data_IF_607959097917
#
_entry.id   IF_607959097917
#
_cell.length_a   1.000
_cell.length_b   1.000
_cell.length_c   1.000
_cell.angle_alpha   90.00
_cell.angle_beta   90.00
_cell.angle_gamma   90.00
#
_symmetry.space_group_name_H-M   'P 1'
#
loop_
_entity.id
_entity.type
_entity.pdbx_description
1 polymer ?
#
# COMPACT_ATOMS: atom_id res chain seq x y z
N UNK A 1 42.72 47.25 -32.23
CA UNK A 1 41.96 45.86 -32.81
C UNK A 1 41.75 44.89 -32.37
N UNK A 2 43.17 44.25 -31.64
CA UNK A 2 43.38 42.91 -31.05
C UNK A 2 42.61 42.97 -29.49
N UNK A 3 43.11 43.72 -28.73
CA UNK A 3 42.34 43.94 -27.62
C UNK A 3 40.84 43.89 -27.39
N UNK A 4 40.20 44.00 -28.44
CA UNK A 4 38.61 43.54 -28.73
C UNK A 4 38.16 42.15 -28.31
N UNK A 5 39.04 41.60 -29.04
CA UNK A 5 38.57 40.21 -29.36
C UNK A 5 39.00 39.05 -28.02
N UNK A 6 39.99 38.96 -27.33
CA UNK A 6 40.60 38.98 -26.07
C UNK A 6 39.23 38.82 -25.00
N UNK A 7 38.22 40.07 -25.05
CA UNK A 7 37.28 40.41 -23.99
C UNK A 7 36.39 39.44 -23.99
N UNK A 8 35.74 39.63 -25.32
CA UNK A 8 34.68 38.84 -25.86
C UNK A 8 34.67 37.40 -25.40
N UNK A 9 36.09 36.49 -25.93
CA UNK A 9 36.41 35.32 -25.35
C UNK A 9 35.93 35.01 -24.33
N UNK A 10 36.37 35.71 -23.00
CA UNK A 10 35.70 35.86 -21.68
C UNK A 10 34.69 35.22 -21.18
N UNK A 11 33.58 36.15 -22.56
CA UNK A 11 32.19 36.16 -22.30
C UNK A 11 31.84 35.01 -22.62
N UNK A 12 32.30 34.20 -23.58
CA UNK A 12 32.15 32.48 -24.20
C UNK A 12 32.45 31.87 -23.17
N UNK A 13 31.55 31.11 -22.13
CA UNK A 13 32.36 30.32 -21.22
C UNK A 13 33.34 29.55 -21.97
N UNK A 14 34.54 28.48 -21.36
CA UNK A 14 35.49 27.69 -21.88
C UNK A 14 35.26 26.59 -20.63
N UNK A 15 35.70 25.43 -21.51
CA UNK A 15 35.93 24.19 -20.46
C UNK A 15 36.93 24.61 -19.10
N UNK A 16 38.00 25.69 -18.80
CA UNK A 16 38.73 26.14 -18.00
C UNK A 16 38.05 26.91 -17.40
N UNK A 17 37.16 27.78 -17.60
CA UNK A 17 36.14 29.27 -17.22
C UNK A 17 34.61 28.84 -17.56
N UNK A 18 34.24 28.32 -17.05
CA UNK A 18 32.45 28.09 -17.11
C UNK A 18 32.17 28.97 -16.65
N UNK A 19 31.08 29.56 -16.84
CA UNK A 19 30.11 31.01 -17.09
C UNK A 19 29.01 29.84 -15.68
N UNK A 20 29.47 30.55 -14.69
CA UNK A 20 28.46 30.51 -13.31
C UNK A 20 27.47 31.30 -12.90
N UNK A 21 26.05 30.79 -13.01
CA UNK A 21 24.97 31.61 -12.78
C UNK A 21 24.99 31.74 -11.02
N UNK A 22 25.01 33.48 -10.74
CA UNK A 22 25.11 33.60 -9.55
C UNK A 22 23.50 34.28 -8.83
N UNK A 23 22.66 34.14 -9.95
CA UNK A 23 21.14 33.90 -10.00
C UNK A 23 20.94 32.64 -8.18
N UNK A 24 20.52 33.75 -7.33
CA UNK A 24 19.48 32.77 -6.71
C UNK A 24 18.65 32.13 -7.01
N UNK A 25 18.70 30.40 -6.54
CA UNK A 25 17.28 29.71 -7.28
C UNK A 25 16.74 29.93 -6.51
N UNK A 26 15.38 30.90 -6.64
CA UNK A 26 13.73 30.94 -6.10
C UNK A 26 12.53 30.22 -6.53
N UNK A 27 12.19 29.33 -5.72
CA UNK A 27 11.07 28.08 -5.80
C UNK A 27 9.58 28.97 -6.47
N UNK A 28 9.57 28.50 -7.49
CA UNK A 28 8.38 29.32 -8.01
C UNK A 28 7.07 28.90 -8.18
N UNK A 29 6.68 27.67 -8.15
CA UNK A 29 5.74 26.83 -7.73
C UNK A 29 5.69 25.26 -6.78
N UNK A 30 4.95 24.75 -6.36
CA UNK A 30 4.90 23.29 -5.33
C UNK A 30 3.72 22.89 -6.02
N UNK A 31 4.04 22.06 -7.64
CA UNK A 31 2.28 21.59 -8.11
C UNK A 31 2.84 19.83 -7.99
N UNK A 32 1.83 19.09 -7.44
CA UNK A 32 1.67 17.83 -7.00
C UNK A 32 0.95 17.24 -8.36
N UNK A 33 1.72 16.79 -9.45
CA UNK A 33 1.22 15.49 -10.21
C UNK A 33 1.40 14.11 -10.25
N UNK A 34 0.87 13.51 -10.74
CA UNK A 34 0.45 12.12 -10.84
C UNK A 34 0.76 11.53 -12.25
N UNK A 35 2.01 11.37 -12.62
CA UNK A 35 2.18 11.45 -14.13
C UNK A 35 1.69 12.67 -15.21
N UNK A 36 0.30 11.69 -16.02
CA UNK A 36 -0.05 12.65 -16.69
C UNK A 36 -1.19 13.47 -15.82
N UNK A 37 -1.44 12.62 -15.35
CA UNK A 37 -2.44 13.75 -14.19
C UNK A 37 -1.89 15.09 -13.25
N UNK A 38 -2.63 15.98 -13.48
CA UNK A 38 -2.60 17.40 -12.99
C UNK A 38 -3.36 17.63 -11.76
N UNK A 39 -4.21 16.59 -11.89
CA UNK A 39 -5.69 17.13 -10.90
C UNK A 39 -5.95 15.71 -10.02
N UNK A 40 -5.77 15.85 -8.80
CA UNK A 40 -6.23 14.06 -7.63
C UNK A 40 -7.19 13.48 -8.32
N UNK A 41 -8.11 14.05 -8.63
CA UNK A 41 -9.55 13.86 -8.96
C UNK A 41 -9.55 12.89 -10.46
N UNK A 42 -9.13 13.87 -11.45
CA UNK A 42 -8.95 12.94 -12.56
C UNK A 42 -8.02 11.58 -12.64
N UNK A 43 -7.04 11.76 -11.74
CA UNK A 43 -6.29 10.40 -11.12
C UNK A 43 -6.86 9.07 -10.96
N UNK A 44 -7.78 9.41 -9.81
CA UNK A 44 -8.35 8.24 -8.81
C UNK A 44 -9.65 8.20 -10.05
N UNK A 45 -10.25 9.17 -11.08
CA UNK A 45 -11.43 8.65 -11.56
C UNK A 45 -10.11 7.54 -13.12
N UNK A 46 -9.89 8.28 -13.45
CA UNK A 46 -8.87 7.07 -14.21
C UNK A 46 -8.36 5.97 -13.56
N UNK A 47 -8.18 6.06 -12.22
CA UNK A 47 -7.86 4.86 -11.95
C UNK A 47 -9.27 3.45 -11.42
N UNK A 48 -9.95 4.52 -11.08
CA UNK A 48 -11.90 3.91 -11.02
C UNK A 48 -12.16 3.12 -12.70
N UNK A 49 -11.55 3.75 -13.26
CA UNK A 49 -11.62 3.29 -14.74
C UNK A 49 -11.03 1.96 -15.37
N UNK A 50 -10.15 2.02 -14.60
CA UNK A 50 -8.71 0.81 -15.12
C UNK A 50 -9.27 -0.22 -14.53
N UNK A 51 -9.74 -0.20 -12.76
CA UNK A 51 -9.97 -1.02 -12.28
C UNK A 51 -11.19 -1.89 -12.89
N UNK A 52 -12.28 -0.83 -12.97
CA UNK A 52 -13.37 -1.51 -13.83
C UNK A 52 -12.81 -2.50 -15.31
N UNK A 53 -12.32 -1.63 -16.17
CA UNK A 53 -11.22 -2.55 -17.14
C UNK A 53 -10.97 -3.90 -16.83
N UNK A 54 -9.99 -3.94 -15.80
CA UNK A 54 -9.72 -5.07 -15.76
C UNK A 54 -10.02 -6.09 -15.01
N UNK A 55 -11.43 -5.72 -14.26
CA UNK A 55 -11.52 -7.01 -13.84
C UNK A 55 -11.84 -8.23 -14.03
N UNK A 56 -12.20 -7.91 -15.50
CA UNK A 56 -12.26 -9.43 -15.68
C UNK A 56 -11.23 -9.92 -17.17
N UNK A 57 -10.21 -8.96 -16.73
CA UNK A 57 -8.88 -9.73 -17.64
C UNK A 57 -7.79 -10.18 -16.48
N UNK A 58 -7.93 -9.57 -15.54
CA UNK A 58 -6.97 -10.42 -14.28
C UNK A 58 -7.42 -11.11 -13.32
N UNK A 59 -7.42 -12.32 -13.16
CA UNK A 59 -7.84 -13.41 -12.20
C UNK A 59 -7.48 -12.45 -10.69
N UNK A 60 -5.73 -11.72 -10.84
CA UNK A 60 -5.58 -11.40 -9.50
C UNK A 60 -6.52 -10.24 -9.01
N UNK A 61 -6.59 -9.45 -9.58
CA UNK A 61 -7.86 -7.90 -9.34
C UNK A 61 -9.28 -8.52 -8.95
N UNK A 62 -9.33 -9.81 -10.07
CA UNK A 62 -11.27 -10.24 -9.42
C UNK A 62 -10.85 -10.40 -8.20
N UNK A 63 -10.03 -11.50 -7.50
CA UNK A 63 -9.82 -11.95 -6.29
C UNK A 63 -9.60 -11.21 -5.09
N UNK A 64 -8.95 -9.65 -5.86
CA UNK A 64 -9.11 -8.66 -4.61
C UNK A 64 -10.03 -8.38 -4.38
N UNK A 65 -11.21 -7.74 -5.24
CA UNK A 65 -13.01 -7.59 -5.16
C UNK A 65 -13.57 -8.81 -4.64
N UNK A 66 -13.51 -9.79 -4.93
CA UNK A 66 -14.60 -10.93 -4.78
C UNK A 66 -14.47 -11.46 -3.79
N UNK A 67 -13.14 -12.14 -3.45
CA UNK A 67 -12.47 -13.20 -2.61
C UNK A 67 -11.16 -12.75 -1.65
N UNK A 68 -11.38 -11.46 -1.04
CA UNK A 68 -9.44 -10.96 -0.83
C UNK A 68 -8.85 -11.75 0.69
N UNK A 69 -9.77 -12.56 1.09
CA UNK A 69 -9.80 -13.73 2.08
C UNK A 69 -8.72 -14.90 1.51
N UNK A 70 -9.12 -15.01 0.13
CA UNK A 70 -8.02 -16.33 -0.71
C UNK A 70 -7.00 -15.25 -1.83
N UNK A 71 -6.68 -13.67 -1.37
CA UNK A 71 -5.61 -13.72 -2.36
C UNK A 71 -4.19 -14.06 -1.23
N UNK A 72 -3.45 -14.44 -2.19
CA UNK A 72 -2.34 -14.37 -1.62
C UNK A 72 -1.00 -13.69 -2.34
N UNK A 73 -0.03 -13.52 -1.72
CA UNK A 73 1.26 -12.76 -1.63
C UNK A 73 1.52 -12.47 -3.01
N UNK A 74 1.49 -13.79 -3.85
CA UNK A 74 2.00 -13.84 -5.23
C UNK A 74 1.14 -12.75 -6.24
N UNK A 75 -0.69 -13.06 -5.71
CA UNK A 75 -1.59 -12.52 -6.40
C UNK A 75 -1.05 -11.05 -6.02
N UNK A 76 -1.43 -10.56 -4.56
CA UNK A 76 -1.25 -9.59 -4.05
C UNK A 76 0.23 -8.53 -4.91
N UNK A 77 1.63 -9.29 -4.94
CA UNK A 77 2.46 -8.68 -6.14
C UNK A 77 1.98 -8.76 -7.68
N UNK A 78 1.54 -9.47 -7.95
CA UNK A 78 0.79 -9.49 -9.49
C UNK A 78 -0.45 -8.79 -9.62
N UNK A 79 -0.72 -8.32 -8.97
CA UNK A 79 -1.90 -6.78 -8.63
C UNK A 79 -0.64 -5.63 -8.28
N UNK A 80 0.00 -4.95 -7.55
CA UNK A 80 0.88 -4.43 -7.63
C UNK A 80 1.65 -3.91 -8.51
N UNK A 81 2.42 -4.62 -9.68
CA UNK A 81 3.08 -4.48 -10.71
C UNK A 81 2.16 -4.25 -11.57
N UNK A 82 1.36 -4.62 -11.92
CA UNK A 82 -0.21 -4.42 -12.56
C UNK A 82 -0.29 -2.81 -12.63
N UNK A 83 -0.40 -2.29 -11.58
CA UNK A 83 -1.11 -0.74 -11.00
C UNK A 83 0.32 -0.40 -11.20
N UNK A 84 1.25 -0.50 -10.82
CA UNK A 84 2.74 0.55 -11.09
C UNK A 84 3.02 0.74 -12.47
N UNK A 85 3.03 -0.71 -12.87
CA UNK A 85 2.90 -0.44 -14.82
C UNK A 85 2.06 0.62 -15.70
N UNK A 86 1.13 0.73 -15.14
CA UNK A 86 -0.32 1.83 -15.23
C UNK A 86 -0.33 3.23 -14.56
N UNK A 87 0.76 3.06 -13.95
CA UNK A 87 0.85 4.51 -13.09
C UNK A 87 0.43 4.38 -11.85
N UNK A 88 -0.47 3.38 -11.05
CA UNK A 88 -1.64 3.55 -9.92
C UNK A 88 -0.64 2.69 -8.88
N UNK A 89 0.39 3.62 -8.62
CA UNK A 89 1.11 3.24 -7.77
C UNK A 89 0.80 3.03 -6.04
N UNK A 90 1.10 2.93 -5.23
CA UNK A 90 -0.12 2.75 -3.66
C UNK A 90 0.44 4.16 -2.98
N UNK A 91 1.58 4.58 -3.34
CA UNK A 91 2.00 6.18 -3.15
C UNK A 91 1.05 7.25 -3.75
N UNK A 92 1.23 7.04 -5.24
CA UNK A 92 0.38 8.04 -5.74
C UNK A 92 -1.05 7.89 -5.43
N UNK A 93 -1.74 7.19 -5.06
CA UNK A 93 -3.10 6.89 -4.47
C UNK A 93 -3.07 7.54 -3.53
N UNK A 94 -2.46 6.73 -2.37
CA UNK A 94 -2.74 7.52 -1.05
C UNK A 94 -2.34 9.47 -1.43
N UNK A 95 -1.43 9.64 -1.65
CA UNK A 95 -1.55 11.44 -2.07
C UNK A 95 -2.36 11.71 -2.86
N UNK A 96 -3.17 11.39 -3.93
CA UNK A 96 -4.30 11.78 -4.39
C UNK A 96 -5.53 11.98 -3.53
N UNK A 97 -5.70 10.37 -3.02
CA UNK A 97 -7.17 10.51 -1.83
C UNK A 97 -6.49 11.54 -1.04
N UNK A 98 -5.76 11.99 -0.67
CA UNK A 98 -5.29 12.98 1.02
C UNK A 98 -5.86 13.88 -0.04
N UNK A 99 -5.07 14.29 -1.29
CA UNK A 99 -5.26 15.79 -2.05
C UNK A 99 -6.85 15.77 -2.25
N UNK A 100 -7.50 14.86 -2.40
CA UNK A 100 -8.73 15.00 -2.66
C UNK A 100 -9.71 15.27 -1.75
N UNK A 101 -9.61 14.57 -0.86
CA UNK A 101 -10.81 14.92 0.33
C UNK A 101 -10.21 15.36 1.46
N UNK A 102 -8.87 15.91 1.59
CA UNK A 102 -8.57 16.38 2.95
C UNK A 102 -8.03 15.54 4.23
N UNK A 103 -7.91 14.21 3.74
CA UNK A 103 -8.06 13.14 5.09
C UNK A 103 -6.92 11.92 4.91
N UNK A 104 -5.60 11.71 5.34
CA UNK A 104 -4.76 10.82 5.30
C UNK A 104 -5.69 9.49 5.60
N UNK A 105 -5.19 8.60 5.07
CA UNK A 105 -6.26 7.19 4.71
C UNK A 105 -4.63 6.41 4.65
N UNK A 106 -4.22 5.68 6.00
CA UNK A 106 -3.25 5.03 5.34
C UNK A 106 -3.78 2.99 5.35
N UNK A 107 -4.66 3.57 3.88
CA UNK A 107 -5.85 1.73 3.79
C UNK A 107 -4.68 1.48 2.77
N UNK A 108 -4.43 -0.18 2.82
CA UNK A 108 -3.39 -0.60 1.79
C UNK A 108 -4.04 -0.88 0.46
N UNK A 109 -3.25 -1.19 -0.40
CA UNK A 109 -3.77 -1.39 -1.88
C UNK A 109 -5.30 -2.06 -2.26
N UNK A 110 -5.52 -2.77 -1.37
CA UNK A 110 -6.43 -3.58 -1.46
C UNK A 110 -7.41 -2.88 -1.24
N UNK A 111 -7.90 -2.02 -0.20
CA UNK A 111 -8.47 -0.84 0.05
C UNK A 111 -9.04 -0.08 -1.09
N UNK A 112 -7.99 0.72 -1.70
CA UNK A 112 -8.03 1.12 -2.64
C UNK A 112 -9.02 0.91 -3.79
N UNK A 113 -8.53 -0.78 -4.26
CA UNK A 113 -9.26 -1.32 -5.30
C UNK A 113 -10.72 -1.35 -4.87
N UNK A 114 -10.95 -2.17 -3.85
CA UNK A 114 -11.93 -2.31 -3.27
C UNK A 114 -13.16 -0.94 -3.26
N UNK A 115 -12.41 -0.10 -2.82
CA UNK A 115 -13.10 1.47 -2.88
C UNK A 115 -13.73 1.31 -4.09
N UNK A 116 -12.76 1.23 -5.22
CA UNK A 116 -12.90 1.63 -6.74
C UNK A 116 -13.76 1.05 -7.34
N UNK A 117 -13.79 -0.34 -7.23
CA UNK A 117 -14.42 -1.59 -7.76
C UNK A 117 -15.78 -1.53 -7.40
N UNK A 118 -16.16 -1.38 -5.94
CA UNK A 118 -17.33 -1.81 -5.22
C UNK A 118 -17.73 -0.53 -4.37
N UNK A 119 -17.31 0.69 -4.29
CA UNK A 119 -17.67 1.45 -3.35
C UNK A 119 -17.38 1.11 -1.91
N UNK A 120 -16.81 0.09 -1.73
CA UNK A 120 -16.11 -0.01 -0.50
C UNK A 120 -15.34 1.32 0.87
N UNK A 121 -16.14 1.54 1.66
CA UNK A 121 -15.42 2.89 2.15
C UNK A 121 -13.89 2.19 3.05
N UNK A 122 -13.56 3.39 2.57
CA UNK A 122 -11.80 3.18 2.66
C UNK A 122 -11.40 3.32 4.27
N UNK A 123 -10.81 2.21 4.38
CA UNK A 123 -10.17 2.93 6.31
C UNK A 123 -8.97 2.78 6.43
N UNK A 124 -8.34 2.75 7.20
CA UNK A 124 -6.71 2.46 7.43
C UNK A 124 -6.45 1.22 7.92
N UNK A 125 -5.58 0.27 7.36
CA UNK A 125 -5.01 -0.91 7.43
C UNK A 125 -5.27 -1.38 8.73
N UNK A 126 -4.93 -1.05 9.61
CA UNK A 126 -4.30 -0.96 11.18
C UNK A 126 -5.43 -1.10 11.88
N UNK A 127 -6.23 -0.23 11.59
CA UNK A 127 -8.01 -0.25 12.07
C UNK A 127 -9.00 -1.48 11.68
N UNK A 128 -8.78 -1.74 10.47
CA UNK A 128 -9.40 -2.99 9.59
C UNK A 128 -9.03 -4.65 10.68
N UNK A 129 -7.71 -4.22 10.78
CA UNK A 129 -6.76 -5.15 11.78
C UNK A 129 -7.70 -5.35 13.17
N UNK A 130 -7.57 -4.24 13.78
CA UNK A 130 -8.15 -3.92 15.18
C UNK A 130 -9.90 -4.59 15.19
N UNK A 131 -10.19 -4.02 13.97
CA UNK A 131 -12.15 -4.56 14.33
C UNK A 131 -11.99 -6.13 14.05
N UNK A 132 -10.74 -7.10 13.29
CA UNK A 132 -10.84 -7.93 13.14
C UNK A 132 -10.82 -9.05 14.71
N UNK A 133 -9.27 -8.20 15.07
CA UNK A 133 -9.18 -8.77 16.45
C UNK A 133 -9.81 -8.55 17.51
N UNK A 134 -11.15 -7.98 17.73
CA UNK A 134 -12.25 -7.69 18.54
C UNK A 134 -13.07 -8.71 18.44
N UNK A 135 -13.27 -9.16 17.38
CA UNK A 135 -13.87 -10.76 17.29
C UNK A 135 -13.46 -12.03 17.59
N UNK A 136 -11.83 -11.82 17.43
CA UNK A 136 -11.42 -13.06 18.12
C UNK A 136 -11.20 -12.91 19.43
N UNK A 137 -10.98 -11.35 19.78
CA UNK A 137 -11.05 -11.69 21.54
C UNK A 137 -12.50 -12.19 22.22
N UNK A 138 -13.32 -12.07 21.21
CA UNK A 138 -14.78 -12.29 21.93
C UNK A 138 -14.74 -13.75 21.68
N UNK A 139 -14.11 -14.43 20.72
CA UNK A 139 -14.50 -15.67 20.44
C UNK A 139 -14.47 -17.23 21.77
N UNK A 140 -13.63 -16.71 22.62
CA UNK A 140 -13.45 -17.68 23.86
C UNK A 140 -12.32 -16.52 24.59
N UNK A 141 -12.38 -17.28 26.03
CA UNK A 141 -11.38 -16.65 26.79
C UNK A 141 -10.24 -17.12 26.49
N UNK A 142 -9.32 -16.01 26.15
CA UNK A 142 -8.26 -15.89 26.14
C UNK A 142 -7.28 -16.14 27.08
N UNK A 143 -6.11 -16.63 27.65
CA UNK A 143 -4.76 -16.08 28.65
C UNK A 143 -4.33 -15.07 27.98
N UNK A 144 -3.65 -14.23 28.95
CA UNK A 144 -2.76 -13.10 29.25
C UNK A 144 -1.89 -13.73 28.13
N UNK A 145 -1.38 -14.86 28.25
CA UNK A 145 -0.15 -14.84 26.97
C UNK A 145 -0.38 -15.74 26.11
N UNK A 146 -1.62 -15.77 25.10
CA UNK A 146 -2.53 -16.36 24.22
C UNK A 146 -2.51 -14.54 23.65
N UNK A 147 -3.00 -13.54 24.45
CA UNK A 147 -3.47 -12.22 24.05
C UNK A 147 -2.31 -11.95 23.68
N UNK A 148 -0.85 -11.89 24.42
CA UNK A 148 0.10 -11.44 23.54
C UNK A 148 0.33 -11.89 22.59
N UNK A 149 0.19 -13.29 22.16
CA UNK A 149 0.57 -13.90 20.49
C UNK A 149 -0.34 -13.57 19.65
N UNK A 150 -1.71 -13.32 20.15
CA UNK A 150 -2.51 -12.59 18.94
C UNK A 150 -2.30 -11.15 18.78
N UNK A 151 -1.73 -10.46 19.61
CA UNK A 151 -1.46 -9.10 19.57
C UNK A 151 0.14 -9.34 18.60
N UNK A 152 1.01 -9.78 18.36
CA UNK A 152 1.79 -10.15 17.77
C UNK A 152 1.46 -10.49 16.31
N UNK A 153 0.35 -11.71 16.39
CA UNK A 153 0.13 -12.07 15.03
C UNK A 153 -0.38 -10.82 14.46
N UNK A 154 -1.29 -9.40 15.06
CA UNK A 154 -2.02 -8.45 14.75
C UNK A 154 -0.72 -7.25 13.80
N UNK A 155 0.11 -7.49 14.53
CA UNK A 155 1.32 -6.17 14.15
C UNK A 155 1.95 -7.36 13.01
N UNK A 156 2.26 -8.43 13.02
CA UNK A 156 2.58 -8.80 11.83
C UNK A 156 1.96 -8.54 10.78
N UNK A 157 0.38 -8.74 10.59
CA UNK A 157 -0.72 -8.73 9.51
C UNK A 157 -0.95 -7.05 9.50
N UNK A 158 -0.50 -6.41 10.09
CA UNK A 158 -0.53 -5.02 9.76
C UNK A 158 1.05 -4.63 8.90
N UNK A 159 1.68 -5.23 8.82
CA UNK A 159 3.40 -5.08 8.08
C UNK A 159 3.15 -5.76 6.75
N UNK A 160 2.46 -6.92 6.46
CA UNK A 160 1.93 -7.68 5.25
C UNK A 160 0.94 -7.75 4.76
N UNK A 161 0.09 -7.07 5.47
CA UNK A 161 -1.05 -6.89 4.70
C UNK A 161 -1.95 -8.49 4.14
N UNK A 162 -1.00 -9.81 3.96
CA UNK A 162 -1.59 -10.88 3.91
C UNK A 162 -0.52 -11.70 4.45
N UNK A 163 -1.02 -12.56 5.40
CA UNK A 163 -0.49 -13.88 5.74
C UNK A 163 -0.85 -15.17 5.42
N UNK A 164 0.35 -16.12 5.12
CA UNK A 164 -0.29 -17.10 4.87
C UNK A 164 0.63 -18.11 5.76
N UNK A 165 0.26 -19.25 6.05
CA UNK A 165 0.64 -20.15 6.58
C UNK A 165 2.46 -20.46 6.67
N UNK A 166 3.26 -20.21 5.62
CA UNK A 166 4.43 -19.92 5.28
C UNK A 166 4.98 -18.71 5.90
N UNK A 167 4.37 -17.57 5.28
CA UNK A 167 4.75 -16.75 6.55
C UNK A 167 4.44 -16.32 7.76
N UNK A 168 3.31 -16.85 8.43
CA UNK A 168 3.33 -17.14 9.97
C UNK A 168 4.47 -17.71 10.52
N UNK A 169 4.87 -18.88 9.56
CA UNK A 169 6.10 -19.77 9.67
C UNK A 169 7.26 -18.71 9.74
N UNK A 170 7.70 -18.16 8.94
CA UNK A 170 8.62 -17.37 8.93
C UNK A 170 8.73 -16.10 9.96
N UNK A 171 7.75 -15.39 10.18
CA UNK A 171 7.65 -13.94 11.08
C UNK A 171 7.63 -14.66 12.33
N UNK A 172 7.81 -16.13 12.58
CA UNK A 172 7.61 -16.82 14.08
C UNK A 172 8.98 -17.50 14.31
N UNK A 173 10.19 -18.05 13.14
CA UNK A 173 10.89 -18.56 13.17
C UNK A 173 11.56 -18.54 14.45
N UNK A 174 11.97 -17.46 15.00
CA UNK A 174 12.79 -17.68 16.56
C UNK A 174 11.92 -17.71 17.39
N UNK A 175 10.67 -17.94 17.78
CA UNK A 175 9.68 -18.22 18.31
C UNK A 175 9.22 -19.74 18.34
N UNK A 176 10.25 -20.22 17.09
CA UNK A 176 9.61 -21.86 16.74
C UNK A 176 8.67 -21.97 15.73
N UNK A 177 8.38 -21.04 14.59
CA UNK A 177 7.53 -21.12 13.91
C UNK A 177 6.12 -21.39 14.31
N UNK A 178 5.64 -21.93 13.02
CA UNK A 178 3.82 -22.06 13.27
C UNK A 178 3.60 -23.14 14.11
N UNK A 179 4.23 -23.89 14.20
CA UNK A 179 4.00 -25.23 15.63
C UNK A 179 3.68 -24.72 16.65
N UNK A 180 4.84 -23.33 17.07
CA UNK A 180 5.22 -23.62 18.54
C UNK A 180 4.12 -22.08 18.29
N UNK A 181 3.36 -20.78 17.58
CA UNK A 181 2.73 -20.40 18.01
C UNK A 181 0.88 -21.23 17.82
N UNK A 182 0.92 -22.22 17.11
CA UNK A 182 -0.44 -23.00 17.60
C UNK A 182 -0.21 -23.21 18.94
N UNK A 183 0.51 -23.91 19.72
CA UNK A 183 0.80 -24.35 20.61
C UNK A 183 0.51 -23.30 21.54
N UNK A 184 1.22 -22.29 21.53
CA UNK A 184 1.48 -20.98 22.51
C UNK A 184 -0.59 -20.62 22.37
N UNK A 185 -1.40 -21.03 20.92
CA UNK A 185 -2.62 -20.48 20.87
C UNK A 185 -3.78 -21.94 21.05
N UNK A 186 -3.02 -22.95 21.90
CA UNK A 186 -3.84 -23.92 22.17
C UNK A 186 -4.41 -24.85 21.13
N UNK A 187 -3.67 -24.81 20.26
CA UNK A 187 -4.46 -25.56 19.07
C UNK A 187 -5.24 -24.52 18.30
N UNK A 188 -5.39 -23.06 18.52
CA UNK A 188 -6.56 -23.12 17.64
C UNK A 188 -6.10 -21.48 16.45
N UNK A 189 -4.84 -22.08 16.00
CA UNK A 189 -3.59 -20.83 15.40
C UNK A 189 -5.37 -21.34 13.45
N UNK A 190 -5.60 -22.30 13.29
CA UNK A 190 -6.12 -22.48 12.25
C UNK A 190 -7.76 -21.78 12.37
N UNK A 191 -8.59 -21.36 13.72
CA UNK A 191 -9.42 -20.91 13.45
C UNK A 191 -9.17 -19.34 13.62
N UNK A 192 -8.14 -18.58 14.13
CA UNK A 192 -7.80 -17.58 14.51
C UNK A 192 -7.74 -16.86 13.16
N UNK A 193 -6.62 -17.90 12.21
CA UNK A 193 -6.25 -17.24 10.80
C UNK A 193 -7.59 -16.95 9.99
N UNK A 194 -8.91 -18.21 10.13
CA UNK A 194 -9.34 -18.44 9.43
C UNK A 194 -10.71 -17.13 9.48
N UNK A 195 -10.68 -16.88 11.18
CA UNK A 195 -11.73 -15.97 11.74
C UNK A 195 -11.07 -14.13 11.24
N UNK A 196 -9.76 -14.33 11.72
CA UNK A 196 -8.95 -13.14 10.62
C UNK A 196 -9.32 -12.68 9.22
N UNK A 197 -9.07 -13.27 8.21
CA UNK A 197 -9.63 -13.71 7.47
C UNK A 197 -11.24 -13.41 6.75
N UNK A 198 -11.88 -13.86 7.28
CA UNK A 198 -13.06 -13.22 7.40
C UNK A 198 -13.75 -12.25 7.62
N UNK A 199 -13.20 -11.56 8.67
CA UNK A 199 -13.32 -10.10 9.71
C UNK A 199 -12.13 -9.31 9.12
N UNK A 200 -11.20 -9.85 7.99
CA UNK A 200 -10.71 -8.08 7.24
C UNK A 200 -11.29 -7.37 6.56
N UNK A 201 -12.23 -8.43 5.79
CA UNK A 201 -13.40 -7.60 4.53
C UNK A 201 -14.66 -7.82 4.83
N UNK A 202 -15.36 -7.15 4.42
CA UNK A 202 -17.06 -7.51 4.39
C UNK A 202 -17.66 -8.19 3.25
N UNK A 203 -18.14 -9.37 2.88
CA UNK A 203 -18.61 -10.07 2.17
C UNK A 203 -19.40 -9.17 1.34
N UNK A 204 -19.31 -9.36 -0.29
CA UNK A 204 -19.81 -8.59 -1.24
C UNK A 204 -21.60 -9.60 -0.98
N UNK A 205 -22.36 -8.77 -1.10
CA UNK A 205 -23.93 -8.81 -0.66
C UNK A 205 -24.01 -9.24 -2.58
#
# INVERSE_FOLDING_TARGET
>A
MLTQLDAVSNLMGSENYPIISTHRDELMVREQSYGAYHKPQDYLESFHDFVHSQLNQSAALGVVVNRPKDLTREQLRSVRLLLDQHGFSEVSLKSAWRNQTNQEIAASIIGYIRQAAIGEALLPFDQRVANAMQKIYALQQWTPVQRKWLDRLAKQLVLEVIIDTQQVNEAFQNDGGIRSLNRHLGGNLDKVLEALNDNLWPEVG
#
